data_IF_306062929595
#
_entry.id   IF_306062929595
#
_cell.length_a   1.000
_cell.length_b   1.000
_cell.length_c   1.000
_cell.angle_alpha   90.00
_cell.angle_beta   90.00
_cell.angle_gamma   90.00
#
_symmetry.space_group_name_H-M   'P 1'
#
loop_
_entity.id
_entity.type
_entity.pdbx_description
1 polymer ?
#
# COMPACT_ATOMS: atom_id res chain seq x y z
N UNK A 1 -49.40 33.64 -29.62
CA UNK A 1 -49.56 34.64 -28.90
C UNK A 1 -49.44 34.10 -27.46
N UNK A 2 -48.38 33.96 -26.36
CA UNK A 2 -47.66 35.14 -26.23
C UNK A 2 -46.43 34.80 -25.73
N UNK A 3 -44.97 35.50 -25.86
CA UNK A 3 -43.97 35.46 -25.55
C UNK A 3 -42.85 36.32 -24.42
N UNK A 4 -42.76 35.64 -23.54
CA UNK A 4 -41.76 36.24 -22.02
C UNK A 4 -40.44 35.91 -22.59
N UNK A 5 -39.44 36.46 -22.67
CA UNK A 5 -37.93 36.46 -22.80
C UNK A 5 -37.51 36.74 -21.50
N UNK A 6 -36.69 35.74 -20.91
CA UNK A 6 -35.81 36.39 -19.56
C UNK A 6 -34.05 35.84 -20.11
N UNK A 7 -33.34 37.06 -19.95
CA UNK A 7 -31.89 36.61 -20.46
C UNK A 7 -31.13 37.62 -18.94
N UNK A 8 -30.03 36.82 -18.16
CA UNK A 8 -29.38 37.02 -17.89
C UNK A 8 -28.37 36.00 -17.50
N UNK A 9 -26.94 36.73 -17.93
CA UNK A 9 -26.03 37.08 -17.82
C UNK A 9 -25.10 35.98 -16.37
N UNK A 10 -24.22 35.22 -17.08
CA UNK A 10 -22.62 35.61 -17.15
C UNK A 10 -22.11 35.56 -15.84
N UNK A 11 -21.35 34.97 -15.66
CA UNK A 11 -20.08 35.27 -14.71
C UNK A 11 -18.44 34.01 -15.19
N UNK A 12 -17.99 34.57 -15.71
CA UNK A 12 -16.34 34.44 -15.62
C UNK A 12 -15.00 35.15 -14.93
N UNK A 13 -14.89 34.58 -14.08
CA UNK A 13 -13.58 34.94 -12.97
C UNK A 13 -13.28 33.37 -12.14
N UNK A 14 -11.72 33.58 -12.18
CA UNK A 14 -11.14 33.80 -12.37
C UNK A 14 -9.29 32.82 -12.30
N UNK A 15 -8.40 32.64 -13.01
CA UNK A 15 -7.07 32.02 -12.66
C UNK A 15 -6.35 33.02 -11.92
N UNK A 16 -5.33 32.21 -11.09
CA UNK A 16 -4.68 33.13 -10.45
C UNK A 16 -3.31 31.48 -9.80
N UNK A 17 -2.04 31.98 -10.75
CA UNK A 17 -1.29 31.37 -10.89
C UNK A 17 -0.25 31.94 -9.70
N UNK A 18 0.05 30.75 -8.42
CA UNK A 18 1.12 31.44 -7.09
C UNK A 18 2.50 30.78 -7.40
N UNK A 19 3.06 31.13 -8.21
CA UNK A 19 4.57 31.00 -7.89
C UNK A 19 5.06 32.11 -7.01
N UNK A 20 6.04 30.98 -6.26
CA UNK A 20 6.42 31.43 -5.35
C UNK A 20 8.43 31.13 -4.87
N UNK A 21 9.10 32.32 -5.67
CA UNK A 21 10.40 31.80 -5.58
C UNK A 21 10.73 31.72 -4.74
N UNK A 22 11.60 30.84 -4.23
CA UNK A 22 12.71 30.73 -2.72
C UNK A 22 14.11 31.10 -3.61
N UNK A 23 14.15 32.76 -2.25
CA UNK A 23 15.66 32.95 -2.84
C UNK A 23 16.74 32.27 -2.41
N UNK A 24 18.18 31.99 -3.02
CA UNK A 24 19.23 31.53 -2.68
C UNK A 24 20.12 32.53 -2.05
N UNK A 25 20.74 32.41 -0.63
CA UNK A 25 21.54 33.16 -0.09
C UNK A 25 22.56 32.42 -0.63
N UNK A 26 23.81 33.51 -1.21
CA UNK A 26 25.21 32.47 -1.34
C UNK A 26 26.30 32.97 -0.13
N UNK A 27 27.00 31.93 0.58
CA UNK A 27 27.84 32.45 1.45
C UNK A 27 28.94 31.14 1.36
N UNK A 28 29.72 32.28 1.27
CA UNK A 28 31.41 30.81 0.89
C UNK A 28 32.45 31.17 1.94
N UNK A 29 32.89 29.97 2.28
CA UNK A 29 34.79 29.89 2.30
C UNK A 29 35.56 30.48 3.67
N UNK A 30 35.33 30.16 4.10
CA UNK A 30 37.03 30.02 5.12
C UNK A 30 37.29 28.16 5.74
N UNK A 31 38.91 28.60 5.10
CA UNK A 31 39.41 27.14 5.92
C UNK A 31 40.06 27.40 7.24
N UNK A 32 39.89 26.84 8.22
CA UNK A 32 41.11 26.44 9.19
C UNK A 32 41.50 25.12 9.98
N UNK A 33 42.96 24.58 9.50
CA UNK A 33 43.47 23.56 9.92
C UNK A 33 43.47 23.86 11.25
N UNK A 34 43.07 22.80 12.00
CA UNK A 34 43.81 22.40 13.14
C UNK A 34 44.31 20.85 13.99
N UNK A 35 45.15 20.43 14.02
CA UNK A 35 45.22 18.82 14.57
C UNK A 35 45.32 18.86 15.46
N UNK A 36 44.37 18.25 16.61
CA UNK A 36 44.39 18.22 18.18
C UNK A 36 43.94 16.42 18.05
N UNK A 37 44.28 15.98 18.65
CA UNK A 37 44.43 14.08 18.66
C UNK A 37 43.34 13.95 19.67
N UNK A 38 42.57 13.37 19.85
CA UNK A 38 41.47 12.73 20.86
C UNK A 38 41.66 11.07 20.17
N UNK A 39 41.88 10.13 20.83
CA UNK A 39 41.58 8.50 20.90
C UNK A 39 40.61 8.42 21.65
N UNK A 40 39.64 8.15 20.85
CA UNK A 40 38.28 7.26 21.77
C UNK A 40 37.90 6.18 20.80
N UNK A 41 38.52 5.17 20.91
CA UNK A 41 38.03 4.27 20.17
C UNK A 41 36.41 3.29 20.56
N UNK A 42 35.71 3.36 19.93
CA UNK A 42 34.24 2.75 20.28
C UNK A 42 34.96 1.20 20.61
N UNK A 43 34.20 0.91 21.37
CA UNK A 43 34.19 -0.78 21.26
C UNK A 43 33.74 -1.38 20.25
N UNK A 44 33.91 -2.45 19.80
CA UNK A 44 33.25 -3.37 18.81
C UNK A 44 32.50 -4.04 19.46
N UNK A 45 31.64 -3.60 18.97
CA UNK A 45 29.86 -4.28 19.55
C UNK A 45 30.03 -5.79 19.27
N UNK A 46 28.91 -6.55 20.02
CA UNK A 46 29.06 -8.09 19.68
C UNK A 46 29.15 -7.96 17.97
N UNK A 47 29.74 -9.25 17.39
CA UNK A 47 29.28 -9.15 16.35
C UNK A 47 27.91 -10.37 15.90
N UNK A 48 26.91 -9.74 15.38
CA UNK A 48 25.51 -10.42 15.74
C UNK A 48 26.27 -11.15 14.05
N UNK A 49 26.37 -12.33 13.91
CA UNK A 49 25.99 -13.23 13.05
C UNK A 49 24.54 -13.36 13.09
N UNK A 50 24.03 -13.73 12.03
CA UNK A 50 22.86 -13.79 11.86
C UNK A 50 22.61 -15.56 12.32
N UNK A 51 21.06 -15.93 12.67
CA UNK A 51 20.87 -17.12 13.05
C UNK A 51 21.00 -17.80 11.68
N UNK A 52 21.86 -18.83 11.40
CA UNK A 52 21.72 -19.90 10.07
C UNK A 52 20.69 -20.87 10.47
N UNK A 53 19.24 -20.12 10.33
CA UNK A 53 18.04 -20.82 10.11
C UNK A 53 18.25 -21.02 8.67
N UNK A 54 17.92 -22.03 7.90
CA UNK A 54 17.80 -21.69 6.55
C UNK A 54 15.99 -21.37 6.33
N UNK A 55 15.80 -20.18 6.23
CA UNK A 55 14.72 -19.28 6.16
C UNK A 55 14.32 -19.73 4.54
N UNK A 56 13.26 -19.94 4.42
CA UNK A 56 13.07 -20.21 2.85
C UNK A 56 12.76 -19.15 2.42
N UNK A 57 13.63 -18.44 1.72
CA UNK A 57 13.37 -16.63 1.13
C UNK A 57 12.79 -17.34 -0.75
N UNK A 58 11.62 -17.03 -1.11
CA UNK A 58 10.90 -17.08 -2.06
C UNK A 58 11.14 -15.63 -3.09
N UNK A 59 11.38 -15.76 -4.36
CA UNK A 59 11.55 -14.99 -5.50
C UNK A 59 10.19 -14.93 -5.88
N UNK A 60 9.43 -14.29 -6.37
CA UNK A 60 7.75 -13.87 -6.84
C UNK A 60 8.12 -12.71 -7.48
N UNK A 61 7.73 -12.79 -9.18
CA UNK A 61 8.09 -11.71 -10.40
C UNK A 61 6.28 -11.10 -9.44
N UNK A 62 6.49 -9.96 -10.46
CA UNK A 62 5.65 -8.73 -10.59
C UNK A 62 5.24 -8.08 -11.61
N UNK A 63 4.16 -7.62 -11.95
CA UNK A 63 4.14 -6.59 -13.14
C UNK A 63 3.74 -5.32 -12.81
N UNK A 64 4.07 -4.59 -13.54
CA UNK A 64 3.88 -2.62 -13.22
C UNK A 64 2.19 -2.19 -13.97
N UNK A 65 1.31 -1.61 -13.23
CA UNK A 65 0.33 -0.91 -13.92
C UNK A 65 0.28 0.56 -13.49
N UNK A 66 1.04 1.77 -14.34
CA UNK A 66 1.74 3.06 -14.26
C UNK A 66 3.04 2.62 -13.67
N UNK A 67 2.45 3.23 -12.42
CA UNK A 67 4.02 3.52 -10.98
C UNK A 67 3.15 2.23 -9.96
N UNK A 68 2.50 1.33 -10.31
CA UNK A 68 1.81 0.30 -9.33
C UNK A 68 2.27 -1.10 -9.77
N UNK A 69 3.13 -1.43 -8.25
CA UNK A 69 3.49 -2.75 -8.73
C UNK A 69 2.12 -4.18 -8.16
N UNK A 70 1.84 -5.25 -9.08
CA UNK A 70 1.09 -5.32 -8.95
C UNK A 70 1.45 -6.83 -9.13
N UNK A 71 0.64 -8.36 -8.18
CA UNK A 71 1.28 -9.16 -7.66
C UNK A 71 -0.50 -9.59 -7.45
N UNK A 72 -0.04 -11.22 -8.06
CA UNK A 72 -1.28 -12.18 -8.31
C UNK A 72 -1.48 -12.46 -6.74
N UNK A 73 -2.78 -12.34 -5.76
CA UNK A 73 -3.24 -13.20 -4.42
C UNK A 73 -4.35 -14.00 -5.17
N UNK A 74 -4.38 -15.69 -4.43
CA UNK A 74 -5.69 -16.67 -4.40
C UNK A 74 -6.41 -16.14 -3.03
N UNK A 75 -7.40 -15.92 -3.39
CA UNK A 75 -8.32 -15.61 -1.88
C UNK A 75 -9.29 -16.97 -2.05
N UNK A 76 -9.46 -17.77 -1.06
CA UNK A 76 -10.95 -18.08 -0.67
C UNK A 76 -11.81 -18.10 0.45
N UNK A 77 -13.10 -18.53 -0.27
CA UNK A 77 -13.90 -18.04 0.67
C UNK A 77 -15.14 -19.05 -0.19
N UNK A 78 -16.60 -19.05 0.69
CA UNK A 78 -17.43 -19.86 0.52
C UNK A 78 -18.39 -20.51 -0.57
N UNK A 79 -17.84 -19.55 -1.84
CA UNK A 79 -18.03 -20.18 -3.28
C UNK A 79 -16.55 -21.04 -3.93
N UNK A 80 -15.60 -20.45 -3.53
CA UNK A 80 -14.36 -21.18 -3.98
C UNK A 80 -13.51 -19.73 -3.62
N UNK A 81 -12.12 -19.96 -4.48
CA UNK A 81 -11.15 -19.48 -4.46
C UNK A 81 -11.00 -18.48 -5.82
N UNK A 82 -10.59 -17.38 -6.02
CA UNK A 82 -10.29 -16.40 -7.00
C UNK A 82 -9.10 -15.96 -6.99
N UNK A 83 -8.35 -15.64 -8.19
CA UNK A 83 -7.15 -14.59 -8.76
C UNK A 83 -7.85 -13.21 -8.25
N UNK A 84 -6.96 -12.38 -7.58
CA UNK A 84 -7.49 -11.26 -7.58
C UNK A 84 -5.85 -10.35 -7.70
N UNK A 85 -5.80 -9.46 -8.43
CA UNK A 85 -4.67 -8.35 -8.60
C UNK A 85 -4.58 -7.29 -7.28
N UNK A 86 -3.65 -7.20 -6.75
CA UNK A 86 -3.15 -6.73 -5.70
C UNK A 86 -2.07 -5.53 -5.40
N UNK A 87 -2.25 -4.29 -5.39
CA UNK A 87 -1.07 -3.43 -5.61
C UNK A 87 -0.38 -3.70 -3.94
N UNK A 88 0.91 -3.79 -4.44
CA UNK A 88 1.95 -3.94 -2.86
C UNK A 88 1.58 -2.77 -2.64
N UNK A 89 1.03 -2.28 -1.08
CA UNK A 89 1.48 -0.96 -0.50
C UNK A 89 1.61 -1.36 1.19
N UNK A 90 2.86 -0.87 1.26
CA UNK A 90 3.47 -0.27 2.19
C UNK A 90 3.26 0.92 3.33
N UNK A 91 2.10 1.96 2.26
CA UNK A 91 1.83 2.67 3.04
C UNK A 91 0.50 2.41 4.05
N UNK A 92 -0.27 1.34 3.55
CA UNK A 92 -1.95 0.61 3.47
C UNK A 92 -1.22 0.32 5.24
N UNK A 93 -1.66 0.43 6.24
CA UNK A 93 -1.81 -0.50 7.26
C UNK A 93 -2.08 -2.19 7.57
N UNK A 94 -3.39 -2.32 6.66
CA UNK A 94 -4.50 -3.35 5.86
C UNK A 94 -4.57 -4.18 5.24
N UNK A 95 -4.61 -4.96 4.82
CA UNK A 95 -4.87 -5.70 3.22
C UNK A 95 -6.25 -5.63 3.20
N UNK A 96 -6.56 -4.90 1.88
CA UNK A 96 -8.27 -4.45 2.01
C UNK A 96 -8.16 -5.31 0.32
N UNK A 97 -9.83 -5.53 0.00
CA UNK A 97 -10.48 -6.03 -1.33
C UNK A 97 -11.41 -5.76 -1.45
N UNK A 98 -11.81 -5.48 -2.63
CA UNK A 98 -12.80 -4.97 -3.24
C UNK A 98 -14.17 -5.58 -3.14
N UNK A 99 -15.35 -5.13 -2.59
CA UNK A 99 -16.52 -5.04 -2.43
C UNK A 99 -17.13 -6.15 -3.68
N UNK A 100 -16.42 -6.34 -5.19
CA UNK A 100 -16.53 -7.02 -5.68
C UNK A 100 -16.24 -8.17 -5.97
N UNK A 101 -15.14 -8.46 -5.51
CA UNK A 101 -13.85 -9.90 -5.34
C UNK A 101 -14.78 -10.14 -3.98
N UNK A 102 -15.08 -9.70 -2.88
CA UNK A 102 -15.47 -10.37 -1.70
C UNK A 102 -17.06 -10.90 -1.96
N UNK A 103 -17.84 -9.98 -2.39
CA UNK A 103 -18.98 -10.79 -2.78
C UNK A 103 -18.73 -11.58 -3.92
N UNK A 104 -17.86 -11.87 -5.09
CA UNK A 104 -17.73 -12.79 -5.85
C UNK A 104 -17.19 -14.42 -5.10
N UNK A 105 -16.56 -14.04 -3.75
CA UNK A 105 -16.05 -14.85 -3.06
C UNK A 105 -17.30 -15.54 -2.59
N UNK A 106 -18.04 -15.17 -2.42
CA UNK A 106 -19.50 -15.28 -1.19
C UNK A 106 -19.85 -14.80 -0.08
N UNK A 107 -18.69 -14.12 0.28
CA UNK A 107 -18.55 -12.98 1.18
C UNK A 107 -19.75 -11.71 1.33
N UNK A 108 -19.77 -11.24 2.44
CA UNK A 108 -20.54 -10.11 2.31
C UNK A 108 -21.14 -9.32 3.63
N UNK A 109 -21.19 -8.28 4.00
CA UNK A 109 -21.10 -7.13 4.93
C UNK A 109 -21.73 -7.98 6.32
N UNK A 110 -22.65 -9.10 6.51
CA UNK A 110 -22.96 -10.16 7.63
C UNK A 110 -21.26 -10.93 8.11
N UNK A 111 -20.87 -10.86 7.59
CA UNK A 111 -19.64 -12.01 7.62
C UNK A 111 -18.43 -11.41 7.82
N UNK A 112 -18.79 -9.54 8.47
CA UNK A 112 -17.38 -9.01 9.02
C UNK A 112 -17.81 -8.84 9.99
N UNK A 113 -16.81 -9.35 11.48
CA UNK A 113 -16.64 -9.19 12.50
C UNK A 113 -16.18 -7.44 13.09
N UNK A 114 -15.87 -6.75 12.49
CA UNK A 114 -16.31 -5.41 12.30
C UNK A 114 -16.90 -4.82 11.65
N UNK A 115 -17.41 -3.47 11.84
CA UNK A 115 -17.24 -2.39 10.86
C UNK A 115 -16.28 -1.30 10.51
N UNK A 116 -16.63 -0.26 9.12
CA UNK A 116 -15.23 0.44 9.18
C UNK A 116 -16.57 1.39 8.29
N UNK A 117 -15.94 2.62 8.55
CA UNK A 117 -16.65 3.75 8.08
C UNK A 117 -15.51 4.40 7.06
N UNK A 118 -15.57 4.58 5.93
CA UNK A 118 -14.66 5.69 4.82
C UNK A 118 -15.62 6.84 4.92
N UNK A 119 -15.04 7.64 5.23
CA UNK A 119 -15.97 9.09 5.14
C UNK A 119 -15.14 9.84 3.23
N UNK A 120 -15.80 9.69 2.91
CA UNK A 120 -15.60 10.78 1.29
C UNK A 120 -16.74 11.98 1.48
N UNK A 121 -15.72 12.65 0.14
CA UNK A 121 -16.43 14.01 -0.01
C UNK A 121 -18.22 14.13 -0.42
N UNK A 122 -18.88 12.99 0.05
CA UNK A 122 -19.90 12.95 -0.97
C UNK A 122 -21.05 12.01 -0.31
N UNK A 123 -20.55 11.05 0.78
CA UNK A 123 -21.12 10.66 1.95
C UNK A 123 -19.91 9.58 3.04
N UNK A 124 -20.50 9.15 3.74
CA UNK A 124 -19.84 7.73 4.14
C UNK A 124 -20.02 6.31 4.02
N UNK A 125 -18.89 6.09 2.87
CA UNK A 125 -19.11 4.60 2.86
C UNK A 125 -19.12 3.61 4.03
N UNK A 126 -19.71 2.16 3.77
CA UNK A 126 -19.17 0.99 4.78
C UNK A 126 -18.71 0.30 4.33
N UNK A 127 -17.52 0.47 4.29
CA UNK A 127 -16.58 -0.96 4.85
C UNK A 127 -16.57 -2.15 5.99
N UNK A 128 -16.27 -2.70 5.88
CA UNK A 128 -16.19 -3.97 6.93
C UNK A 128 -14.90 -4.61 6.94
N UNK A 129 -14.81 -5.53 7.87
CA UNK A 129 -13.44 -6.36 8.06
C UNK A 129 -13.60 -7.74 8.92
N UNK A 130 -13.20 -8.70 7.56
CA UNK A 130 -13.82 -10.31 7.50
C UNK A 130 -12.85 -11.02 7.62
N UNK A 131 -12.56 -12.24 7.90
CA UNK A 131 -11.73 -13.54 7.76
C UNK A 131 -11.87 -14.27 6.39
N UNK A 132 -10.81 -14.17 5.80
CA UNK A 132 -10.93 -14.87 4.76
C UNK A 132 -10.59 -16.35 4.71
N UNK A 133 -10.90 -17.29 4.18
CA UNK A 133 -10.65 -18.99 4.84
C UNK A 133 -9.64 -19.25 4.42
N UNK A 134 -9.08 -18.26 3.34
CA UNK A 134 -7.33 -18.91 2.89
C UNK A 134 -6.94 -17.22 2.10
N UNK A 135 -5.82 -16.75 2.25
CA UNK A 135 -4.73 -16.28 1.79
C UNK A 135 -4.28 -16.80 1.02
N UNK A 136 -3.53 -16.23 -0.28
CA UNK A 136 -2.05 -16.96 -0.69
C UNK A 136 -1.53 -15.65 -1.56
N UNK A 137 -0.66 -15.11 -1.03
CA UNK A 137 0.09 -14.17 -1.98
C UNK A 137 1.70 -13.71 -1.59
N UNK A 138 2.15 -14.19 -2.79
CA UNK A 138 4.16 -14.27 -2.70
C UNK A 138 4.33 -15.41 -1.86
N UNK A 139 3.73 -16.79 -2.55
CA UNK A 139 3.99 -17.74 -2.21
C UNK A 139 3.63 -18.14 -0.64
N UNK A 140 3.05 -17.55 0.15
CA UNK A 140 2.78 -18.12 1.74
C UNK A 140 1.57 -17.80 1.98
N UNK A 141 0.37 -18.64 2.22
CA UNK A 141 -0.57 -19.19 2.40
C UNK A 141 -1.34 -18.91 4.49
N UNK A 142 -1.92 -18.21 4.19
CA UNK A 142 -2.25 -17.61 5.68
C UNK A 142 -4.08 -18.09 5.27
N UNK A 143 -4.13 -19.06 6.80
CA UNK A 143 -5.41 -19.10 7.22
C UNK A 143 -6.62 -18.28 7.80
N UNK A 144 -7.60 -17.99 7.71
CA UNK A 144 -8.88 -16.81 8.71
C UNK A 144 -8.13 -15.53 8.75
N UNK A 145 -7.44 -14.92 7.43
CA UNK A 145 -6.70 -14.09 7.44
C UNK A 145 -7.68 -12.74 7.44
N UNK A 146 -7.23 -11.44 8.31
CA UNK A 146 -8.26 -10.75 8.39
C UNK A 146 -8.05 -9.76 7.28
N UNK A 147 -9.20 -9.38 6.52
CA UNK A 147 -9.16 -8.13 4.99
C UNK A 147 -9.93 -7.22 5.43
N UNK A 148 -9.70 -6.12 5.13
CA UNK A 148 -10.37 -4.94 4.82
C UNK A 148 -11.56 -5.02 3.73
N UNK A 149 -12.89 -4.80 3.81
CA UNK A 149 -13.70 -4.78 2.19
C UNK A 149 -14.14 -3.27 2.37
N UNK A 150 -13.36 -2.78 1.12
CA UNK A 150 -14.29 -1.40 0.95
C UNK A 150 -13.74 -0.85 -0.50
N UNK A 151 -14.47 0.24 -1.54
CA UNK A 151 -14.45 0.53 -2.68
C UNK A 151 -12.51 1.08 -3.04
N UNK A 152 -12.18 0.95 -3.89
CA UNK A 152 -10.91 1.40 -3.89
C UNK A 152 -11.01 2.70 -5.23
N UNK A 153 -12.08 2.56 -6.08
CA UNK A 153 -11.86 3.49 -6.73
C UNK A 153 -11.63 3.18 -8.09
N UNK A 154 -11.06 2.15 -8.39
CA UNK A 154 -10.48 1.57 -9.54
C UNK A 154 -10.78 0.24 -10.42
N UNK A 155 -10.96 0.05 -11.44
CA UNK A 155 -11.76 -1.15 -12.24
C UNK A 155 -10.80 -2.31 -12.23
N UNK A 156 -9.61 -1.88 -12.26
CA UNK A 156 -9.18 -3.08 -12.53
C UNK A 156 -7.67 -3.59 -11.60
N UNK A 157 -8.15 -3.08 -9.83
CA UNK A 157 -7.76 -3.29 -8.82
C UNK A 157 -8.64 -4.04 -7.98
N UNK A 158 -8.02 -5.37 -7.81
CA UNK A 158 -9.45 -5.75 -6.61
C UNK A 158 -8.93 -5.76 -5.07
N UNK A 159 -7.26 -5.17 -5.11
CA UNK A 159 -6.99 -4.97 -3.39
C UNK A 159 -5.85 -4.33 -3.31
N UNK A 160 -5.30 -4.27 -1.78
CA UNK A 160 -4.25 -3.71 -1.35
C UNK A 160 -3.45 -4.99 -0.63
N UNK A 161 -2.17 -5.07 -0.64
CA UNK A 161 -1.56 -6.00 0.32
C UNK A 161 -0.79 -4.74 0.95
N UNK A 162 -1.28 -4.82 2.11
CA UNK A 162 -1.01 -4.22 3.42
C UNK A 162 0.02 -4.48 3.96
N UNK A 163 0.45 -3.89 5.44
CA UNK A 163 1.73 -4.28 6.39
C UNK A 163 1.26 -5.16 7.04
N UNK A 164 -0.20 -4.94 7.61
CA UNK A 164 -0.96 -6.55 8.07
C UNK A 164 -0.41 -7.94 7.32
N UNK A 165 0.14 -7.91 6.50
CA UNK A 165 0.76 -9.50 5.63
C UNK A 165 2.41 -8.75 5.67
N UNK A 166 2.94 -7.68 5.39
CA UNK A 166 4.35 -7.16 4.84
C UNK A 166 5.14 -7.39 6.40
N UNK A 167 4.70 -6.99 7.33
CA UNK A 167 5.19 -7.00 8.70
C UNK A 167 5.26 -8.47 8.75
N UNK A 168 5.49 -9.37 8.85
CA UNK A 168 5.53 -10.75 8.85
C UNK A 168 6.49 -11.54 8.02
N UNK A 169 7.17 -10.43 7.20
CA UNK A 169 8.05 -10.68 6.42
C UNK A 169 9.58 -10.09 6.03
N UNK A 170 10.87 -10.33 5.78
CA UNK A 170 11.37 -9.66 5.54
C UNK A 170 11.64 -9.63 3.76
N UNK A 171 11.32 -8.14 3.04
CA UNK A 171 11.21 -8.53 1.66
C UNK A 171 11.73 -7.37 1.14
N UNK A 172 11.94 -7.22 -0.08
CA UNK A 172 13.11 -6.44 -0.77
C UNK A 172 12.46 -6.77 -2.41
N UNK A 173 12.25 -5.58 -2.35
CA UNK A 173 11.49 -4.93 -3.89
C UNK A 173 12.94 -4.70 -4.85
N UNK A 174 12.80 -5.54 -6.01
CA UNK A 174 13.85 -5.67 -6.97
C UNK A 174 13.34 -4.89 -8.20
N UNK A 175 12.93 -3.47 -8.20
CA UNK A 175 12.39 -2.62 -9.24
C UNK A 175 13.06 -3.54 -11.15
N UNK A 176 14.13 -3.21 -10.57
CA UNK A 176 15.25 -3.19 -12.10
C UNK A 176 15.34 -5.16 -12.33
N UNK A 177 14.36 -5.90 -11.97
CA UNK A 177 14.68 -7.41 -11.93
C UNK A 177 13.05 -8.11 -11.82
N UNK A 178 11.89 -6.81 -11.87
CA UNK A 178 10.53 -7.45 -12.05
C UNK A 178 10.10 -8.41 -10.72
N UNK A 179 10.90 -8.29 -9.65
CA UNK A 179 10.50 -9.86 -8.72
C UNK A 179 10.76 -8.90 -7.06
N UNK A 180 10.05 -9.22 -6.06
CA UNK A 180 9.89 -9.48 -4.91
C UNK A 180 10.20 -10.51 -4.63
N UNK A 181 11.30 -10.50 -3.53
CA UNK A 181 12.47 -10.90 -2.68
C UNK A 181 11.66 -11.33 -1.07
N UNK A 182 11.60 -12.53 -0.69
CA UNK A 182 10.38 -12.45 0.13
C UNK A 182 10.77 -13.76 1.54
N UNK A 183 11.35 -13.57 2.77
CA UNK A 183 11.61 -14.05 3.79
C UNK A 183 10.71 -14.24 4.79
N UNK A 184 10.01 -15.40 5.33
CA UNK A 184 9.11 -15.02 6.71
C UNK A 184 10.23 -14.74 7.88
N UNK A 185 9.94 -14.12 8.45
CA UNK A 185 10.76 -13.90 9.72
C UNK A 185 9.84 -14.97 10.58
N UNK A 186 11.02 -14.69 11.31
CA UNK A 186 10.69 -16.08 12.57
C UNK A 186 9.91 -15.47 13.25
N UNK A 187 9.02 -16.67 14.18
CA UNK A 187 8.07 -16.17 15.44
C UNK A 187 8.04 -15.51 16.30
#
# INVERSE_FOLDING_TARGET
MSSTSGRHASSATARRNAKRSIRRVPGGITTRSSAATSQAGFPCGPSYAPPSSSMTRLATPFVTDGDLIIIEARVTGPRGTLLGRFVLDTGAAATTMTHELADSLGYGPRDGFRRTKVHTAIGSEQGYVLRVAEFTVLGFTLTSFPINVFDLGHDDIDGLLGMNFLSDFNYEIRSSEHRILVEKTGP
#
